data_IF_642970163408
#
_entry.id   IF_642970163408
#
_cell.length_a   1.000
_cell.length_b   1.000
_cell.length_c   1.000
_cell.angle_alpha   90.00
_cell.angle_beta   90.00
_cell.angle_gamma   90.00
#
_symmetry.space_group_name_H-M   'P 1'
#
loop_
_entity.id
_entity.type
_entity.pdbx_description
1 polymer ?
#
# COMPACT_ATOMS: atom_id res chain seq x y z
N UNK A 1 15.95 20.10 8.24
CA UNK A 1 15.10 19.45 8.48
C UNK A 1 14.82 18.75 9.87
N UNK A 2 13.13 18.71 10.22
CA UNK A 2 12.45 18.29 11.42
C UNK A 2 13.29 16.94 12.30
N UNK A 3 13.71 17.66 13.69
CA UNK A 3 14.21 16.45 14.55
C UNK A 3 13.19 16.07 15.29
N UNK A 4 13.43 14.65 14.53
CA UNK A 4 11.94 13.48 15.18
C UNK A 4 12.80 12.57 15.95
N UNK A 5 12.32 12.34 17.40
CA UNK A 5 12.63 11.46 18.28
C UNK A 5 11.79 10.22 18.08
N UNK A 6 12.15 9.03 17.57
CA UNK A 6 10.92 7.72 17.42
C UNK A 6 12.68 6.45 18.32
N UNK A 7 11.38 5.35 18.58
CA UNK A 7 12.17 4.07 19.15
C UNK A 7 12.10 3.00 17.89
N UNK A 8 13.17 2.53 17.51
CA UNK A 8 13.27 1.62 16.51
C UNK A 8 12.85 0.37 17.02
N UNK A 9 11.90 -0.65 16.20
CA UNK A 9 11.79 -1.71 16.78
C UNK A 9 11.98 -2.58 15.22
N UNK A 10 12.32 -2.35 14.26
CA UNK A 10 12.64 -3.24 13.27
C UNK A 10 13.69 -2.41 11.94
N UNK A 11 14.45 -2.60 11.49
CA UNK A 11 15.39 -2.65 9.53
C UNK A 11 14.91 -3.86 8.88
N UNK A 12 13.62 -3.07 7.78
CA UNK A 12 13.65 -3.65 6.78
C UNK A 12 14.09 -3.16 5.73
N UNK A 13 13.89 -4.16 4.66
CA UNK A 13 13.95 -3.79 3.25
C UNK A 13 12.90 -3.59 2.02
N UNK A 14 12.08 -3.04 1.61
CA UNK A 14 11.34 -3.31 0.30
C UNK A 14 11.57 -2.57 -0.85
N UNK A 15 12.11 -3.17 -2.03
CA UNK A 15 12.18 -2.52 -2.88
C UNK A 15 13.81 -2.25 -2.94
N UNK A 16 14.55 -1.64 -3.42
CA UNK A 16 15.57 -1.54 -2.88
C UNK A 16 16.08 -0.47 -2.12
N UNK A 17 15.19 0.00 -1.06
CA UNK A 17 15.23 0.56 0.30
C UNK A 17 14.85 0.16 1.02
N UNK A 18 16.04 0.61 2.56
CA UNK A 18 16.05 -0.52 3.69
C UNK A 18 15.22 1.14 4.43
N UNK A 19 14.56 0.72 5.26
CA UNK A 19 13.30 1.35 6.41
C UNK A 19 13.54 1.12 7.26
N UNK A 20 13.42 2.06 8.62
CA UNK A 20 13.48 1.75 10.06
C UNK A 20 12.27 1.35 10.20
N UNK A 21 11.15 0.49 10.39
CA UNK A 21 9.67 0.49 11.19
C UNK A 21 9.92 1.42 13.00
N UNK A 22 9.55 2.41 13.37
CA UNK A 22 9.80 3.27 14.74
C UNK A 22 8.33 3.46 15.03
N UNK A 23 8.47 3.00 15.93
CA UNK A 23 7.57 3.91 17.35
C UNK A 23 7.80 5.37 17.28
N UNK A 24 6.85 6.12 16.66
CA UNK A 24 6.50 7.85 16.42
C UNK A 24 5.64 8.59 17.46
N UNK A 25 5.50 9.39 18.19
CA UNK A 25 4.77 9.88 19.23
C UNK A 25 3.76 10.29 18.17
N UNK A 26 4.38 11.14 17.22
CA UNK A 26 3.57 12.26 16.24
C UNK A 26 2.55 11.17 15.85
N UNK A 27 2.66 10.29 15.39
CA UNK A 27 1.64 9.39 15.24
C UNK A 27 1.10 7.51 15.63
N UNK A 28 0.82 7.87 17.09
CA UNK A 28 0.71 6.92 18.41
C UNK A 28 0.20 5.84 18.14
N UNK A 29 -1.08 5.85 17.02
CA UNK A 29 -1.58 4.54 16.58
C UNK A 29 -0.80 3.49 15.95
N UNK A 30 -0.32 3.67 15.06
CA UNK A 30 0.68 3.06 13.93
C UNK A 30 1.76 3.44 14.10
N UNK A 31 2.50 2.43 13.48
CA UNK A 31 4.36 2.25 13.56
C UNK A 31 4.44 3.29 12.05
N UNK A 32 5.62 3.89 12.58
CA UNK A 32 5.99 5.03 11.15
C UNK A 32 7.75 4.40 10.57
N UNK A 33 7.34 4.35 9.37
CA UNK A 33 8.74 3.97 8.65
C UNK A 33 9.91 4.88 7.93
N UNK A 34 10.60 5.10 8.30
CA UNK A 34 11.48 6.29 7.96
C UNK A 34 12.44 5.02 7.07
N UNK A 35 12.74 6.08 5.85
CA UNK A 35 13.57 5.69 5.05
C UNK A 35 15.33 5.82 5.51
N UNK A 36 16.15 4.79 5.19
CA UNK A 36 17.09 4.48 6.09
C UNK A 36 18.31 5.70 5.45
N UNK A 37 18.11 6.00 3.97
CA UNK A 37 19.13 6.73 3.35
C UNK A 37 18.53 8.30 3.42
N UNK A 38 17.36 8.86 3.84
CA UNK A 38 16.73 9.96 3.89
C UNK A 38 16.91 10.13 5.57
N UNK A 39 18.05 9.27 6.46
CA UNK A 39 18.30 9.80 7.48
C UNK A 39 19.15 10.78 7.84
N UNK A 40 19.40 11.80 8.43
CA UNK A 40 20.75 12.32 8.98
C UNK A 40 20.93 12.72 10.38
N UNK A 41 22.42 12.95 10.62
CA UNK A 41 22.67 13.42 12.16
C UNK A 41 21.99 12.48 13.30
N UNK A 42 22.06 10.97 12.57
CA UNK A 42 21.40 10.27 14.09
C UNK A 42 22.39 10.11 14.91
N UNK A 43 21.60 10.24 16.07
CA UNK A 43 21.88 10.53 17.84
C UNK A 43 21.02 9.22 18.67
N UNK A 44 22.05 8.79 19.73
CA UNK A 44 21.32 7.90 20.45
C UNK A 44 20.73 8.97 21.72
N UNK A 45 19.35 9.53 21.64
CA UNK A 45 18.57 10.02 23.35
C UNK A 45 19.02 9.27 24.58
N UNK A 46 18.95 9.45 25.30
CA UNK A 46 19.13 9.08 27.09
C UNK A 46 17.83 9.16 27.18
N UNK A 47 16.71 8.18 26.51
CA UNK A 47 15.29 8.26 26.68
C UNK A 47 14.78 6.98 26.87
N UNK A 48 13.49 6.08 27.60
CA UNK A 48 13.29 5.18 27.31
C UNK A 48 12.40 4.51 26.16
N UNK A 49 12.84 3.23 25.93
CA UNK A 49 12.18 2.52 24.54
C UNK A 49 10.80 2.75 24.09
N UNK A 50 9.81 3.17 23.88
CA UNK A 50 8.50 2.94 23.65
C UNK A 50 8.27 2.53 22.67
N UNK A 51 7.21 1.35 22.47
CA UNK A 51 6.76 0.33 21.92
C UNK A 51 4.99 0.57 21.22
N UNK A 52 4.40 -0.31 20.22
CA UNK A 52 3.04 0.23 20.54
C UNK A 52 2.01 -0.65 20.52
N UNK A 53 3.13 -1.89 20.23
CA UNK A 53 2.57 -3.37 20.76
C UNK A 53 3.85 -4.63 20.50
N UNK A 54 3.90 -5.10 21.41
CA UNK A 54 5.09 -6.53 21.55
C UNK A 54 4.93 -7.39 20.23
N UNK A 55 3.58 -8.03 20.29
CA UNK A 55 3.30 -8.64 19.34
C UNK A 55 2.76 -8.61 18.04
N UNK A 56 3.58 -7.31 17.23
CA UNK A 56 3.40 -7.06 15.60
C UNK A 56 4.33 -7.97 15.05
N UNK A 57 3.40 -8.88 14.38
CA UNK A 57 3.79 -9.72 13.25
C UNK A 57 4.23 -8.48 11.75
N UNK A 58 5.58 -8.24 12.05
CA UNK A 58 6.57 -7.85 10.93
C UNK A 58 6.10 -8.23 9.03
N UNK A 59 6.18 -9.74 9.06
CA UNK A 59 6.08 -9.90 7.75
C UNK A 59 4.49 -9.07 7.37
N UNK A 60 3.69 -9.80 8.12
CA UNK A 60 2.00 -8.94 7.72
C UNK A 60 2.38 -7.61 7.18
N UNK A 61 2.69 -6.83 8.49
CA UNK A 61 3.17 -5.64 8.05
C UNK A 61 3.54 -4.85 7.27
N UNK A 62 4.76 -5.51 7.09
CA UNK A 62 5.36 -5.17 5.33
C UNK A 62 4.51 -5.66 4.15
N UNK A 63 3.60 -6.93 4.64
CA UNK A 63 2.67 -7.53 3.03
C UNK A 63 1.76 -6.15 3.25
N UNK A 64 1.30 -5.77 4.10
CA UNK A 64 -0.06 -5.00 4.18
C UNK A 64 0.54 -3.63 3.80
N UNK A 65 1.63 -2.95 4.04
CA UNK A 65 2.12 -2.03 3.83
C UNK A 65 2.76 -1.55 2.64
N UNK A 66 1.65 -1.00 1.38
CA UNK A 66 2.46 -0.54 -0.10
C UNK A 66 3.39 0.25 0.41
N UNK A 67 4.68 0.00 -0.53
CA UNK A 67 5.98 0.87 -0.56
C UNK A 67 6.21 1.20 0.95
N UNK A 68 5.89 0.55 1.61
CA UNK A 68 6.02 1.23 3.27
C UNK A 68 5.83 2.69 3.80
N UNK A 69 4.05 3.09 3.29
CA UNK A 69 3.23 3.61 3.89
C UNK A 69 3.36 3.37 5.15
N UNK A 70 3.10 4.36 6.16
CA UNK A 70 2.41 4.31 7.48
C UNK A 70 0.82 5.15 7.22
N UNK A 71 0.49 4.18 8.30
CA UNK A 71 -0.98 4.04 8.30
C UNK A 71 -1.93 3.35 8.98
N UNK A 72 -3.12 3.45 9.36
CA UNK A 72 -3.85 2.31 9.91
C UNK A 72 -4.60 1.53 8.77
N UNK A 73 -4.51 0.37 8.72
CA UNK A 73 -4.72 -0.75 7.51
C UNK A 73 -6.27 -1.30 7.95
N UNK A 74 -7.19 -0.98 6.75
CA UNK A 74 -8.39 -1.20 6.72
C UNK A 74 -8.61 -2.71 5.38
N UNK A 75 -9.90 -3.60 5.56
CA UNK A 75 -9.88 -4.56 4.99
C UNK A 75 -10.49 -3.74 3.47
N UNK A 76 -9.96 -4.53 2.58
CA UNK A 76 -10.39 -4.33 0.88
C UNK A 76 -11.00 -5.31 0.98
N UNK A 77 -12.14 -5.40 -0.26
CA UNK A 77 -12.65 -6.87 -0.69
C UNK A 77 -12.38 -6.10 -2.31
N UNK A 78 -11.82 -7.29 -3.04
CA UNK A 78 -11.26 -7.15 -4.21
C UNK A 78 -11.59 -8.26 -5.34
N UNK A 79 -12.60 -8.00 -6.47
CA UNK A 79 -12.53 -8.94 -7.76
C UNK A 79 -11.84 -9.45 -8.72
N UNK A 80 -11.17 -10.48 -8.57
CA UNK A 80 -9.92 -10.58 -9.93
C UNK A 80 -10.57 -11.35 -10.63
N UNK A 81 -9.61 -11.50 -12.08
CA UNK A 81 -9.97 -12.41 -12.83
C UNK A 81 -9.07 -13.41 -12.44
N UNK A 82 -9.89 -14.73 -13.24
CA UNK A 82 -9.40 -16.22 -12.89
C UNK A 82 -8.23 -16.23 -13.99
N UNK A 83 -7.16 -15.37 -14.27
CA UNK A 83 -6.07 -16.11 -15.20
C UNK A 83 -4.97 -16.78 -14.35
N UNK A 84 -4.12 -17.32 -15.87
CA UNK A 84 -3.35 -18.12 -15.17
C UNK A 84 -2.25 -17.85 -14.21
N UNK A 85 -2.36 -16.39 -13.99
CA UNK A 85 -0.80 -15.73 -13.04
C UNK A 85 -1.48 -15.49 -11.52
N UNK A 86 -3.03 -14.70 -11.43
CA UNK A 86 -3.54 -13.79 -10.89
C UNK A 86 -2.70 -14.04 -9.64
N UNK A 87 -3.47 -15.71 -9.22
CA UNK A 87 -3.36 -16.22 -7.93
C UNK A 87 -2.01 -16.04 -7.51
N UNK A 88 -1.21 -16.01 -8.14
CA UNK A 88 0.64 -15.99 -7.96
C UNK A 88 0.41 -14.54 -7.62
N UNK A 89 0.38 -13.43 -8.44
CA UNK A 89 0.30 -12.22 -8.18
C UNK A 89 0.00 -11.77 -6.67
N UNK A 90 -1.16 -12.02 -6.41
CA UNK A 90 -1.83 -11.87 -5.23
C UNK A 90 -1.25 -12.83 -4.18
N UNK A 91 -0.53 -13.68 -4.07
CA UNK A 91 0.49 -14.54 -2.99
C UNK A 91 1.31 -13.89 -3.04
N UNK A 92 1.95 -13.44 -4.03
CA UNK A 92 3.27 -13.01 -4.04
C UNK A 92 2.91 -11.43 -3.08
N UNK A 93 2.35 -10.79 -3.45
CA UNK A 93 2.03 -9.34 -2.85
C UNK A 93 1.33 -9.50 -1.28
N UNK A 94 0.24 -10.25 -1.02
CA UNK A 94 -0.21 -10.56 0.10
C UNK A 94 -0.16 -11.43 0.99
N UNK A 95 0.42 -12.68 0.35
CA UNK A 95 1.35 -13.80 0.94
C UNK A 95 0.38 -15.27 0.94
N UNK A 96 0.50 -16.24 1.41
CA UNK A 96 0.47 -17.62 1.61
C UNK A 96 -0.64 -17.73 2.13
N UNK A 97 -1.52 -16.81 3.40
CA UNK A 97 -2.50 -17.06 3.69
C UNK A 97 -3.60 -16.38 3.37
N UNK A 98 -3.33 -15.31 2.36
CA UNK A 98 -4.28 -14.92 1.51
C UNK A 98 -5.43 -16.11 1.25
N UNK A 99 -6.90 -15.72 1.62
CA UNK A 99 -8.18 -16.23 1.14
C UNK A 99 -8.44 -16.04 0.58
N UNK A 100 -8.84 -16.73 -0.89
CA UNK A 100 -9.56 -16.82 -1.99
C UNK A 100 -10.91 -17.49 -2.26
N UNK A 101 -11.88 -16.64 -2.47
CA UNK A 101 -13.41 -17.17 -2.08
C UNK A 101 -13.63 -17.21 -3.56
N UNK A 102 -14.39 -18.02 -4.25
CA UNK A 102 -14.86 -17.92 -5.51
C UNK A 102 -15.77 -16.87 -5.24
N UNK A 103 -16.13 -16.46 -6.38
CA UNK A 103 -17.21 -15.61 -6.69
C UNK A 103 -18.37 -16.05 -7.13
N UNK A 104 -19.62 -15.78 -6.33
CA UNK A 104 -20.72 -16.37 -6.43
C UNK A 104 -21.58 -15.89 -7.67
N UNK A 105 -21.45 -14.63 -8.12
CA UNK A 105 -21.73 -14.58 -9.53
C UNK A 105 -21.28 -14.21 -11.19
N UNK A 106 -19.66 -15.08 -10.66
CA UNK A 106 -19.10 -15.30 -12.09
C UNK A 106 -17.65 -16.62 -11.43
N UNK A 107 -17.88 -17.27 -12.41
CA UNK A 107 -17.20 -18.15 -12.41
C UNK A 107 -15.57 -18.10 -12.99
N UNK A 108 -15.59 -16.49 -13.48
CA UNK A 108 -13.91 -16.41 -14.19
C UNK A 108 -13.35 -15.21 -13.64
N UNK A 109 -14.17 -15.31 -12.10
CA UNK A 109 -13.40 -14.41 -11.11
C UNK A 109 -13.52 -14.95 -9.63
N UNK A 110 -12.35 -14.63 -8.78
CA UNK A 110 -12.70 -15.10 -7.42
C UNK A 110 -12.15 -13.55 -6.73
N UNK A 111 -12.55 -13.49 -4.90
CA UNK A 111 -12.84 -12.61 -4.02
C UNK A 111 -11.13 -12.64 -3.24
N UNK A 112 -10.82 -11.55 -3.35
CA UNK A 112 -9.96 -12.03 -1.74
C UNK A 112 -10.33 -10.51 -1.01
N UNK A 113 -10.46 -10.98 0.38
CA UNK A 113 -10.41 -9.75 1.27
C UNK A 113 -8.77 -9.29 2.45
N UNK A 114 -8.74 -8.23 1.81
CA UNK A 114 -7.13 -8.32 2.14
C UNK A 114 -6.34 -6.68 3.17
N UNK A 115 -6.14 -6.73 4.00
CA UNK A 115 -5.79 -5.16 4.60
C UNK A 115 -4.95 -4.63 3.76
N UNK A 116 -4.96 -3.22 3.61
CA UNK A 116 -4.97 -1.96 2.91
C UNK A 116 -4.11 -0.73 3.55
N UNK A 117 -3.33 -0.46 3.87
CA UNK A 117 -3.27 1.05 3.98
C UNK A 117 -3.91 2.34 3.95
N UNK A 118 -5.05 2.54 3.58
CA UNK A 118 -6.08 2.99 2.61
C UNK A 118 -5.60 4.66 2.71
N UNK A 119 -5.18 5.06 3.65
CA UNK A 119 -5.10 6.34 4.01
C UNK A 119 -4.47 7.09 2.52
N UNK A 120 -2.98 6.75 2.44
CA UNK A 120 -2.08 6.37 1.25
C UNK A 120 -2.29 5.87 0.18
N UNK A 121 -2.91 5.52 -0.51
CA UNK A 121 -3.94 4.43 -1.55
C UNK A 121 -2.90 4.23 -2.98
N UNK A 122 -2.30 5.35 -3.55
CA UNK A 122 -1.43 5.22 -4.38
C UNK A 122 -0.63 3.76 -4.50
N UNK A 123 0.15 3.70 -4.28
CA UNK A 123 0.71 2.43 -4.39
C UNK A 123 -0.20 1.19 -4.73
N UNK A 124 -1.26 0.90 -3.92
CA UNK A 124 -2.07 0.06 -3.84
C UNK A 124 -3.27 0.45 -5.14
N UNK A 125 -3.50 1.58 -5.33
CA UNK A 125 -4.06 2.01 -6.81
C UNK A 125 -3.21 1.81 -8.21
N UNK A 126 -1.91 1.75 -8.36
CA UNK A 126 -1.06 1.33 -8.95
C UNK A 126 -0.95 -0.01 -9.27
N UNK A 127 -0.85 -0.81 -7.78
CA UNK A 127 -0.91 -2.19 -8.30
C UNK A 127 -2.30 -2.91 -8.87
N UNK A 128 -3.61 -2.00 -8.30
CA UNK A 128 -4.49 -2.62 -9.23
C UNK A 128 -4.23 -2.20 -10.27
N UNK A 129 -4.27 -1.01 -10.82
CA UNK A 129 -3.89 -0.48 -12.32
C UNK A 129 -2.98 -1.57 -13.36
N UNK A 130 -2.36 -1.92 -12.68
CA UNK A 130 -1.14 -3.52 -13.52
C UNK A 130 -1.85 -4.56 -13.93
N UNK A 131 -3.39 -4.89 -13.75
CA UNK A 131 -4.30 -5.76 -13.77
C UNK A 131 -5.21 -4.94 -15.33
N UNK A 132 -5.02 -3.78 -15.88
CA UNK A 132 -5.79 -2.90 -16.90
C UNK A 132 -7.32 -2.94 -16.59
N UNK A 133 -7.36 -2.63 -15.42
CA UNK A 133 -9.26 -2.39 -15.24
C UNK A 133 -9.87 -3.87 -14.95
N UNK A 134 -8.91 -5.22 -14.94
CA UNK A 134 -9.46 -6.34 -14.78
C UNK A 134 -9.96 -6.69 -13.24
N UNK A 135 -9.38 -5.73 -12.67
CA UNK A 135 -9.37 -5.81 -11.31
C UNK A 135 -10.49 -4.47 -10.39
N UNK A 136 -11.76 -5.12 -10.07
CA UNK A 136 -12.69 -4.30 -9.44
C UNK A 136 -12.32 -4.52 -7.28
N UNK A 137 -12.52 -2.93 -7.35
CA UNK A 137 -12.49 -2.69 -5.54
C UNK A 137 -14.30 -2.55 -5.23
N UNK A 138 -14.50 -3.86 -4.84
CA UNK A 138 -15.90 -4.60 -4.56
C UNK A 138 -16.23 -3.77 -2.97
N UNK A 139 -15.66 -3.46 -2.00
CA UNK A 139 -15.22 -2.64 -0.89
C UNK A 139 -14.09 -2.15 -0.06
N UNK A 140 -14.72 -0.57 0.60
CA UNK A 140 -14.84 0.18 0.52
C UNK A 140 -15.34 0.77 -0.20
N UNK A 141 -16.77 1.53 -0.80
CA UNK A 141 -17.31 2.24 -1.75
C UNK A 141 -16.23 3.60 -1.99
N UNK A 142 -15.87 3.95 -0.27
CA UNK A 142 -15.27 5.23 -0.62
C UNK A 142 -14.02 5.25 -1.55
N UNK A 143 -13.11 3.94 -1.11
CA UNK A 143 -11.89 3.56 -2.07
C UNK A 143 -11.85 3.29 -3.51
N UNK A 144 -13.56 2.74 -3.93
CA UNK A 144 -12.93 2.55 -5.06
C UNK A 144 -13.56 3.74 -6.03
N UNK A 145 -14.49 4.80 -5.13
CA UNK A 145 -14.59 6.44 -5.50
C UNK A 145 -13.02 6.85 -6.12
N UNK A 146 -12.56 7.15 -4.61
CA UNK A 146 -11.08 7.58 -4.98
C UNK A 146 -10.01 7.00 -6.19
N UNK A 147 -10.30 5.43 -6.25
CA UNK A 147 -9.59 5.07 -7.38
C UNK A 147 -10.48 5.40 -8.56
N UNK A 148 -11.58 5.06 -9.06
CA UNK A 148 -12.28 5.97 -10.06
C UNK A 148 -12.08 7.12 -10.50
N UNK A 149 -12.28 8.29 -9.17
CA UNK A 149 -11.74 9.31 -10.04
C UNK A 149 -10.36 10.21 -10.15
N UNK A 150 -8.96 9.48 -9.54
CA UNK A 150 -7.34 8.91 -9.90
C UNK A 150 -7.35 8.95 -11.33
N UNK A 151 -8.02 7.96 -11.63
CA UNK A 151 -8.21 7.01 -13.52
C UNK A 151 -8.57 7.75 -14.23
N UNK A 152 -9.66 8.82 -13.55
CA UNK A 152 -10.42 9.40 -14.62
C UNK A 152 -10.00 10.72 -14.85
N UNK A 153 -9.12 11.70 -13.62
CA UNK A 153 -8.40 12.67 -13.62
C UNK A 153 -6.99 12.54 -14.62
N UNK A 154 -6.26 11.41 -14.46
CA UNK A 154 -4.87 10.88 -15.19
C UNK A 154 -5.26 11.03 -16.88
N UNK A 155 -6.68 10.16 -17.15
CA UNK A 155 -6.72 10.11 -18.39
C UNK A 155 -7.38 11.17 -18.91
N UNK A 156 -7.92 12.06 -18.75
CA UNK A 156 -7.94 13.71 -18.94
C UNK A 156 -6.97 14.12 -19.21
N UNK A 157 -5.88 14.50 -18.18
CA UNK A 157 -4.49 15.23 -18.10
C UNK A 157 -3.95 14.03 -19.67
N UNK A 158 -4.19 13.15 -19.40
CA UNK A 158 -3.38 12.66 -20.53
C UNK A 158 -3.26 13.28 -22.11
N UNK A 159 -4.97 13.08 -22.16
CA UNK A 159 -5.63 13.30 -23.50
C UNK A 159 -5.37 15.15 -23.64
N UNK A 160 -5.45 16.21 -22.59
CA UNK A 160 -5.24 17.03 -22.78
C UNK A 160 -4.39 17.65 -23.52
N UNK A 161 -3.11 17.03 -23.09
CA UNK A 161 -1.30 16.93 -23.12
C UNK A 161 -1.07 16.58 -24.72
N UNK A 162 -1.78 15.06 -24.80
CA UNK A 162 -1.46 14.64 -26.34
C UNK A 162 -2.44 15.75 -27.63
N UNK A 163 -3.62 16.56 -27.04
CA UNK A 163 -4.02 17.53 -27.78
C UNK A 163 -3.42 18.42 -27.99
N UNK A 164 -2.67 19.15 -26.76
CA UNK A 164 -1.84 20.43 -26.79
C UNK A 164 -0.60 20.12 -27.80
N UNK A 165 0.27 18.94 -28.07
CA UNK A 165 1.28 18.45 -28.73
C UNK A 165 1.12 18.26 -30.30
N UNK A 166 -0.54 18.25 -30.59
CA UNK A 166 -1.02 18.02 -32.02
C UNK A 166 -0.92 19.12 -32.48
N UNK A 167 -0.63 20.86 -31.75
CA UNK A 167 -0.63 21.61 -32.84
C UNK A 167 0.96 22.40 -32.85
N UNK A 168 1.70 21.28 -32.61
CA UNK A 168 3.09 21.77 -32.52
C UNK A 168 3.83 20.62 -33.71
N UNK A 169 3.19 19.98 -34.64
CA UNK A 169 3.69 18.83 -35.37
C UNK A 169 2.70 19.62 -36.76
#
# INVERSE_FOLDING_TARGET
GEKRICSPFALVMSGECYYVVSYYEKYADTYTNFRLDRMRNIKLVNSARKYLDEKLDLEQYIKSSFSMFSGKSEYVTLRLPMENNTANIVIDRFGKSVIMLRDKQSDRHFIIHVPVKAEYPQPFFSWIFSFRGKVEIISPIRLKKRYTEALYESCIQQHNELNANRHFT
#
